data_IF_145716562934
#
_entry.id   IF_145716562934
#
_cell.length_a   1.000
_cell.length_b   1.000
_cell.length_c   1.000
_cell.angle_alpha   90.00
_cell.angle_beta   90.00
_cell.angle_gamma   90.00
#
_symmetry.space_group_name_H-M   'P 1'
#
loop_
_entity.id
_entity.type
_entity.pdbx_description
1 polymer ?
#
# COMPACT_ATOMS: atom_id res chain seq x y z
N UNK A 1 25.04 5.06 -9.66
CA UNK A 1 25.57 4.01 -9.43
C UNK A 1 26.87 3.85 -10.49
N UNK A 2 28.02 3.39 -9.67
CA UNK A 2 29.43 3.22 -9.98
C UNK A 2 29.37 1.62 -10.73
N UNK A 3 30.30 1.20 -11.75
CA UNK A 3 29.98 -0.40 -12.17
C UNK A 3 31.32 -0.41 -12.57
N UNK A 4 32.02 -2.06 -11.50
CA UNK A 4 32.74 -2.57 -11.74
C UNK A 4 32.62 -3.71 -12.32
N UNK A 5 33.79 -4.03 -13.08
CA UNK A 5 34.23 -5.71 -13.83
C UNK A 5 34.98 -6.59 -12.88
N UNK A 6 34.71 -7.92 -12.52
CA UNK A 6 35.84 -8.62 -11.99
C UNK A 6 37.01 -9.19 -12.95
N UNK A 7 38.02 -8.14 -12.23
CA UNK A 7 39.41 -9.49 -13.63
C UNK A 7 40.25 -10.09 -12.94
N UNK A 8 40.22 -10.35 -12.02
CA UNK A 8 41.35 -11.26 -10.98
C UNK A 8 40.67 -11.54 -9.69
N UNK A 9 40.99 -12.33 -9.21
CA UNK A 9 41.30 -12.55 -7.53
C UNK A 9 42.17 -12.98 -7.07
N UNK A 10 42.58 -12.08 -6.18
CA UNK A 10 44.04 -11.99 -5.11
C UNK A 10 43.80 -12.33 -3.88
N UNK A 11 43.78 -13.64 -3.87
CA UNK A 11 43.56 -13.67 -2.34
C UNK A 11 42.12 -13.53 -1.76
N UNK A 12 42.14 -12.70 -0.82
CA UNK A 12 41.30 -11.89 0.00
C UNK A 12 40.71 -10.81 -0.97
N UNK A 13 41.43 -9.94 -1.78
CA UNK A 13 41.17 -8.87 -3.12
C UNK A 13 40.71 -8.90 -4.01
N UNK A 14 39.66 -8.53 -4.28
CA UNK A 14 39.11 -8.69 -5.75
C UNK A 14 39.96 -7.20 -7.21
N UNK A 15 40.63 -7.88 -8.05
CA UNK A 15 40.95 -6.75 -8.99
C UNK A 15 39.82 -6.51 -9.65
N UNK A 16 39.30 -4.67 -9.80
CA UNK A 16 38.36 -4.82 -10.68
C UNK A 16 38.81 -3.34 -11.77
N UNK A 17 38.03 -3.71 -13.40
CA UNK A 17 37.87 -2.52 -13.66
C UNK A 17 36.86 -1.86 -13.41
N UNK A 18 37.05 0.14 -13.46
CA UNK A 18 35.84 0.31 -13.50
C UNK A 18 35.44 0.36 -15.07
N UNK A 19 33.88 0.17 -15.35
CA UNK A 19 33.19 0.43 -16.47
C UNK A 19 32.05 1.51 -16.81
N UNK A 20 31.57 1.87 -15.03
CA UNK A 20 30.69 3.08 -15.48
C UNK A 20 31.71 4.00 -14.45
N UNK A 21 32.10 4.96 -14.67
CA UNK A 21 32.73 6.16 -12.98
C UNK A 21 31.51 6.69 -12.97
N UNK A 22 31.97 6.73 -11.66
CA UNK A 22 30.64 8.22 -10.91
C UNK A 22 31.55 7.80 -9.24
N UNK A 23 30.86 8.91 -9.02
CA UNK A 23 31.33 8.91 -7.03
C UNK A 23 30.65 8.14 -6.36
N UNK A 24 31.64 7.46 -5.96
CA UNK A 24 31.15 6.44 -4.04
C UNK A 24 31.47 7.16 -3.28
N UNK A 25 30.29 7.35 -2.25
CA UNK A 25 30.59 7.63 -1.26
C UNK A 25 30.64 6.46 -0.13
N UNK A 26 30.82 7.16 1.34
CA UNK A 26 31.02 6.35 2.19
C UNK A 26 29.96 5.31 2.68
N UNK A 27 29.94 4.01 2.83
CA UNK A 27 29.27 2.92 3.45
C UNK A 27 27.80 2.52 2.46
N UNK A 28 28.39 2.96 0.65
CA UNK A 28 27.57 2.92 -0.63
C UNK A 28 27.19 1.22 -0.37
N UNK A 29 26.08 1.01 -0.53
CA UNK A 29 25.88 -0.57 -0.26
C UNK A 29 26.79 -1.34 -2.14
N UNK A 30 26.62 -2.25 -1.79
CA UNK A 30 27.53 -3.20 -2.58
C UNK A 30 26.43 -4.58 -3.45
N UNK A 31 26.14 -4.81 -4.52
CA UNK A 31 25.61 -5.72 -5.55
C UNK A 31 26.18 -6.65 -6.22
N UNK A 32 26.76 -7.48 -5.97
CA UNK A 32 27.89 -8.50 -7.04
C UNK A 32 26.68 -9.16 -8.26
N UNK A 33 26.76 -9.36 -9.33
CA UNK A 33 25.91 -10.14 -10.24
C UNK A 33 27.22 -10.73 -11.22
N UNK A 34 26.91 -11.69 -11.95
CA UNK A 34 27.50 -12.88 -12.87
C UNK A 34 26.75 -13.35 -13.80
N UNK A 35 26.67 -13.13 -14.66
CA UNK A 35 26.15 -13.79 -16.10
C UNK A 35 24.91 -13.27 -16.19
N UNK A 36 25.00 -11.76 -15.95
CA UNK A 36 23.55 -11.27 -15.99
C UNK A 36 22.17 -11.69 -14.40
N UNK A 37 22.71 -12.58 -13.87
CA UNK A 37 22.26 -12.81 -11.90
C UNK A 37 22.84 -12.38 -11.46
N UNK A 38 22.22 -11.78 -9.99
CA UNK A 38 22.86 -11.47 -9.10
C UNK A 38 23.30 -13.20 -8.53
N UNK A 39 24.91 -12.28 -7.42
CA UNK A 39 25.24 -13.56 -6.79
C UNK A 39 25.02 -13.44 -5.74
N UNK A 40 24.00 -14.44 -5.43
CA UNK A 40 23.94 -14.39 -4.00
C UNK A 40 24.81 -14.99 -3.04
N UNK A 41 25.29 -14.85 -1.83
CA UNK A 41 26.38 -15.29 -1.03
C UNK A 41 26.31 -14.42 0.17
N UNK A 42 26.57 -15.36 1.11
CA UNK A 42 26.50 -14.56 2.68
C UNK A 42 26.27 -13.29 3.67
N UNK A 43 25.57 -12.45 2.84
CA UNK A 43 24.57 -11.46 3.65
C UNK A 43 23.02 -12.27 3.35
N UNK A 44 22.78 -13.72 2.86
CA UNK A 44 21.42 -14.16 2.87
C UNK A 44 21.52 -14.68 4.56
N UNK A 45 22.48 -14.81 5.25
CA UNK A 45 22.49 -15.58 6.36
C UNK A 45 22.61 -14.16 7.58
N UNK A 46 22.47 -12.70 7.00
CA UNK A 46 22.16 -11.77 8.14
C UNK A 46 20.68 -11.87 8.27
N UNK A 47 20.14 -11.07 9.63
CA UNK A 47 19.34 -11.59 10.03
C UNK A 47 18.35 -10.03 9.30
N UNK A 48 16.91 -10.77 9.31
CA UNK A 48 16.69 -8.95 8.59
C UNK A 48 16.10 -7.95 9.84
N UNK A 49 16.03 -8.81 10.82
CA UNK A 49 15.96 -7.32 11.85
C UNK A 49 16.76 -8.05 13.06
N UNK A 50 17.73 -6.49 12.71
CA UNK A 50 19.01 -6.42 13.76
C UNK A 50 18.84 -5.86 14.96
N UNK A 51 19.68 -6.21 15.66
CA UNK A 51 19.74 -5.69 16.94
C UNK A 51 19.46 -3.95 17.26
N UNK A 52 19.36 -3.76 16.38
CA UNK A 52 19.05 -1.75 16.46
C UNK A 52 17.55 -1.86 16.79
N UNK A 53 17.33 -2.86 15.30
CA UNK A 53 16.24 -2.48 14.43
C UNK A 53 14.89 -2.70 15.54
N UNK A 54 15.45 -3.73 16.48
CA UNK A 54 14.36 -4.29 17.46
C UNK A 54 14.28 -3.04 19.07
N UNK A 55 14.78 -2.10 18.78
CA UNK A 55 15.24 -1.23 19.53
C UNK A 55 14.30 -0.22 18.97
N UNK A 56 14.63 -0.10 17.91
CA UNK A 56 13.23 0.91 17.16
C UNK A 56 11.87 0.58 17.18
N UNK A 57 11.68 -0.92 17.22
CA UNK A 57 10.32 -1.80 17.26
C UNK A 57 9.70 -1.02 18.68
N UNK A 58 10.63 -1.03 19.52
CA UNK A 58 10.14 -1.26 20.59
C UNK A 58 9.73 0.04 20.74
N UNK A 59 10.54 0.95 20.83
CA UNK A 59 10.12 2.47 20.31
C UNK A 59 8.74 2.88 19.43
N UNK A 60 8.56 2.12 18.37
CA UNK A 60 7.47 2.47 18.05
C UNK A 60 6.16 1.94 18.54
N UNK A 61 6.57 0.84 19.10
CA UNK A 61 5.53 -0.06 20.00
C UNK A 61 4.67 1.01 21.07
N UNK A 62 5.83 1.56 21.61
CA UNK A 62 5.24 2.45 23.09
C UNK A 62 5.07 3.90 22.41
N UNK A 63 5.35 4.49 21.55
CA UNK A 63 4.50 5.64 20.45
C UNK A 63 3.04 5.14 19.52
N UNK A 64 2.69 3.81 19.59
CA UNK A 64 1.69 3.70 19.04
C UNK A 64 1.20 4.53 17.91
N UNK A 65 2.66 3.70 16.73
CA UNK A 65 2.69 3.89 15.49
C UNK A 65 1.42 2.92 15.24
N UNK A 66 0.97 3.11 13.83
CA UNK A 66 -0.06 2.74 12.97
C UNK A 66 0.45 1.50 12.20
N UNK A 67 1.60 1.49 11.87
CA UNK A 67 2.24 0.38 11.00
C UNK A 67 3.77 0.46 11.22
N UNK A 68 4.32 -0.68 10.93
CA UNK A 68 6.06 -1.20 11.01
C UNK A 68 5.68 -1.88 9.59
N UNK A 69 7.20 -0.89 8.94
CA UNK A 69 7.66 -1.54 7.56
C UNK A 69 8.81 -2.04 7.62
N UNK A 70 9.10 -3.39 7.59
CA UNK A 70 10.19 -4.21 7.40
C UNK A 70 11.18 -4.64 6.18
N UNK A 71 12.58 -3.66 6.11
CA UNK A 71 12.90 -3.52 5.31
C UNK A 71 14.12 -5.22 5.09
N UNK A 72 14.00 -5.50 3.43
CA UNK A 72 14.82 -6.41 2.94
C UNK A 72 14.31 -8.23 3.57
N UNK A 73 12.77 -7.82 3.46
CA UNK A 73 12.15 -9.00 3.65
C UNK A 73 11.96 -10.40 3.10
N UNK A 74 12.55 -11.58 3.74
CA UNK A 74 12.76 -12.79 2.49
C UNK A 74 11.80 -14.06 2.84
N UNK A 75 11.34 -14.08 3.69
CA UNK A 75 10.42 -15.13 4.51
C UNK A 75 9.40 -14.10 4.72
N UNK A 76 8.73 -15.53 5.12
CA UNK A 76 7.12 -15.26 5.38
C UNK A 76 7.65 -15.03 7.71
N UNK A 77 8.57 -16.12 7.93
CA UNK A 77 8.86 -16.12 9.18
C UNK A 77 9.11 -15.03 9.69
N UNK A 78 9.78 -13.49 8.89
CA UNK A 78 10.11 -12.82 9.82
C UNK A 78 9.15 -12.41 9.69
N UNK A 79 8.00 -12.04 9.45
CA UNK A 79 6.95 -11.13 9.51
C UNK A 79 5.86 -12.25 10.56
N UNK A 80 6.26 -13.40 10.50
CA UNK A 80 5.32 -13.95 12.10
C UNK A 80 6.08 -13.77 12.94
N UNK A 81 7.34 -13.63 13.06
CA UNK A 81 7.97 -13.43 14.12
C UNK A 81 8.09 -12.18 15.21
N UNK A 82 7.97 -10.99 14.16
CA UNK A 82 7.78 -9.77 14.83
C UNK A 82 5.89 -9.30 14.48
N UNK A 83 5.10 -9.95 14.75
CA UNK A 83 3.76 -10.30 14.32
C UNK A 83 3.33 -10.89 15.48
N UNK A 84 4.51 -11.76 16.47
CA UNK A 84 4.40 -12.56 17.64
C UNK A 84 5.43 -11.37 18.63
N UNK A 85 6.27 -10.91 18.21
CA UNK A 85 7.02 -10.09 18.95
C UNK A 85 6.06 -8.67 19.33
N UNK A 86 5.40 -8.17 18.50
CA UNK A 86 4.62 -6.89 18.79
C UNK A 86 3.25 -7.52 19.61
N UNK A 87 2.50 -8.51 19.25
CA UNK A 87 1.43 -8.76 20.02
C UNK A 87 1.92 -9.32 21.85
N UNK A 88 3.22 -9.60 21.84
CA UNK A 88 3.76 -10.36 23.23
C UNK A 88 4.02 -8.87 24.02
N UNK A 89 4.29 -7.87 23.45
CA UNK A 89 4.60 -6.49 24.25
C UNK A 89 3.45 -5.81 24.40
N UNK A 90 2.80 -5.63 22.86
CA UNK A 90 1.28 -4.82 23.50
C UNK A 90 0.04 -5.70 22.91
N UNK A 91 -0.73 -6.29 24.08
CA UNK A 91 -1.41 -7.05 23.58
C UNK A 91 -2.87 -6.23 22.67
N UNK A 92 -2.82 -5.35 22.72
CA UNK A 92 -3.99 -4.47 22.36
C UNK A 92 -3.32 -3.87 21.43
N UNK A 93 -2.00 -3.98 20.50
CA UNK A 93 -1.61 -3.24 19.34
C UNK A 93 -2.32 -3.44 18.27
N UNK A 94 -2.70 -2.77 17.52
CA UNK A 94 -3.24 -3.53 16.11
C UNK A 94 -2.44 -3.05 14.98
N UNK A 95 -1.21 -2.59 15.71
CA UNK A 95 0.37 -2.28 15.09
C UNK A 95 0.40 -2.94 13.95
N UNK A 96 -0.08 -2.73 11.90
CA UNK A 96 0.20 -3.57 11.23
C UNK A 96 1.59 -3.36 10.40
N UNK A 97 2.18 -4.75 9.90
CA UNK A 97 3.39 -5.15 9.58
C UNK A 97 3.38 -4.98 8.24
N UNK A 98 3.58 -4.10 7.37
CA UNK A 98 4.32 -4.01 6.18
C UNK A 98 5.47 -4.49 5.53
N UNK A 99 5.24 -5.40 4.57
CA UNK A 99 6.63 -6.23 4.04
C UNK A 99 7.12 -5.38 3.10
N UNK A 100 8.30 -4.92 2.92
CA UNK A 100 9.02 -4.20 1.90
C UNK A 100 9.72 -5.24 0.62
N UNK A 101 9.42 -5.26 -0.38
CA UNK A 101 9.73 -6.07 -1.49
C UNK A 101 10.56 -5.25 -2.35
N UNK A 102 12.16 -5.40 -1.85
CA UNK A 102 13.66 -5.22 -2.52
C UNK A 102 14.29 -6.19 -2.97
N UNK A 103 14.02 -7.35 -2.91
CA UNK A 103 15.26 -8.41 -3.31
C UNK A 103 14.52 -9.13 -4.02
N UNK A 104 15.44 -10.22 -4.79
CA UNK A 104 15.55 -11.18 -5.41
C UNK A 104 14.57 -12.54 -4.40
N UNK A 105 15.14 -12.26 -3.34
CA UNK A 105 14.21 -13.72 -2.28
C UNK A 105 12.95 -13.10 -2.10
N UNK A 106 12.68 -11.53 -1.62
CA UNK A 106 11.24 -11.31 -1.60
C UNK A 106 10.46 -11.92 -2.67
N UNK A 107 11.18 -11.53 -3.87
CA UNK A 107 10.36 -11.87 -5.18
C UNK A 107 9.72 -13.49 -5.64
N UNK A 108 10.49 -14.36 -4.92
CA UNK A 108 10.53 -15.72 -4.79
C UNK A 108 9.18 -16.13 -4.09
N UNK A 109 9.75 -15.48 -2.86
CA UNK A 109 8.97 -15.66 -1.52
C UNK A 109 7.43 -14.93 -1.33
N UNK A 110 7.32 -14.06 -2.67
CA UNK A 110 6.20 -13.27 -2.80
C UNK A 110 4.85 -13.38 -2.18
N UNK A 111 4.56 -14.75 -2.33
CA UNK A 111 2.64 -15.15 -2.12
C UNK A 111 3.17 -15.36 -0.13
N UNK A 112 3.87 -16.30 0.31
CA UNK A 112 3.95 -16.29 1.16
C UNK A 112 3.74 -15.32 2.37
N UNK A 113 5.32 -14.33 1.76
CA UNK A 113 5.57 -13.15 2.32
C UNK A 113 3.86 -12.29 2.79
N UNK A 114 3.51 -11.65 1.30
CA UNK A 114 2.24 -11.01 1.22
C UNK A 114 1.41 -11.96 2.57
N UNK A 115 0.64 -12.89 2.08
CA UNK A 115 0.25 -13.82 3.39
C UNK A 115 0.21 -13.33 4.33
N UNK A 116 1.83 -13.32 4.86
CA UNK A 116 2.49 -13.32 6.35
C UNK A 116 1.44 -11.70 7.11
N UNK A 117 1.90 -10.88 5.64
CA UNK A 117 1.55 -9.73 6.22
C UNK A 117 0.32 -8.82 6.11
N UNK A 118 0.57 -7.75 7.02
CA UNK A 118 -0.59 -6.72 6.48
C UNK A 118 -0.85 -5.34 5.20
N UNK A 119 0.32 -5.62 5.03
CA UNK A 119 0.49 -4.89 3.71
C UNK A 119 1.67 -5.14 2.97
N UNK A 120 1.86 -4.51 1.95
CA UNK A 120 3.03 -4.40 0.80
C UNK A 120 3.74 -3.20 0.38
N UNK A 121 5.22 -3.04 0.43
CA UNK A 121 5.73 -1.90 -0.32
C UNK A 121 6.75 -1.94 -1.33
N UNK A 122 6.61 -1.86 -2.47
CA UNK A 122 7.29 -1.86 -3.83
C UNK A 122 8.38 -0.71 -3.63
N UNK A 123 9.79 -1.15 -2.74
CA UNK A 123 10.84 -0.13 -3.25
C UNK A 123 11.41 -0.14 -4.45
N UNK A 124 11.61 0.41 -5.27
CA UNK A 124 11.56 0.55 -6.28
C UNK A 124 13.08 0.59 -6.63
N UNK A 125 13.62 1.66 -5.73
CA UNK A 125 15.30 2.12 -5.72
C UNK A 125 16.17 0.74 -5.08
N UNK A 126 15.78 -0.14 -4.41
CA UNK A 126 16.73 -1.06 -3.84
C UNK A 126 16.25 -2.20 -4.71
N UNK A 127 14.90 -3.00 -5.17
CA UNK A 127 14.51 -3.42 -5.88
C UNK A 127 15.55 -3.61 -7.45
N UNK A 128 15.40 -2.40 -7.68
CA UNK A 128 16.22 -2.09 -8.76
C UNK A 128 17.50 -2.41 -8.79
N UNK A 129 18.51 -2.24 -7.50
CA UNK A 129 19.70 -2.70 -7.33
C UNK A 129 20.04 -4.21 -7.70
N UNK A 130 18.83 -5.22 -7.28
CA UNK A 130 18.73 -6.88 -7.26
C UNK A 130 18.01 -7.37 -8.15
N UNK A 131 17.68 -6.85 -9.37
CA UNK A 131 16.83 -7.01 -10.50
C UNK A 131 17.09 -6.28 -11.69
N UNK A 132 17.51 -6.90 -13.03
CA UNK A 132 17.97 -5.62 -14.20
C UNK A 132 16.69 -4.65 -14.46
N UNK A 133 16.97 -3.29 -14.66
CA UNK A 133 16.05 -2.49 -14.38
C UNK A 133 14.56 -2.65 -15.11
N UNK A 134 14.84 -2.76 -16.18
CA UNK A 134 13.86 -2.90 -17.38
C UNK A 134 12.82 -4.43 -17.03
N UNK A 135 13.08 -5.00 -15.40
CA UNK A 135 12.11 -6.22 -15.26
C UNK A 135 11.51 -5.26 -13.84
N UNK A 136 11.59 -4.12 -13.26
CA UNK A 136 11.40 -3.58 -12.18
C UNK A 136 10.12 -3.07 -12.40
N UNK A 137 9.58 -2.83 -13.38
CA UNK A 137 8.04 -2.28 -13.81
C UNK A 137 7.22 -3.56 -14.11
N UNK A 138 7.35 -4.65 -14.34
CA UNK A 138 6.95 -5.92 -14.39
C UNK A 138 6.86 -6.97 -12.97
N UNK A 139 7.76 -6.74 -12.63
CA UNK A 139 7.88 -7.23 -10.88
C UNK A 139 7.02 -5.96 -9.88
N UNK A 140 7.18 -4.92 -10.10
CA UNK A 140 5.52 -3.72 -9.62
C UNK A 140 4.39 -3.92 -9.64
N UNK A 141 4.03 -4.55 -10.97
CA UNK A 141 2.80 -5.30 -11.15
C UNK A 141 2.16 -5.96 -10.71
N UNK A 142 3.44 -7.13 -10.69
CA UNK A 142 3.21 -8.74 -10.28
C UNK A 142 2.83 -8.27 -8.53
N UNK A 143 3.84 -7.41 -7.75
CA UNK A 143 3.06 -7.17 -6.51
C UNK A 143 2.06 -6.68 -6.06
N UNK A 144 1.63 -5.53 -6.94
CA UNK A 144 0.37 -4.99 -6.61
C UNK A 144 -1.02 -5.50 -7.01
N UNK A 145 -0.72 -6.26 -8.12
CA UNK A 145 -1.92 -7.53 -8.70
C UNK A 145 -1.88 -8.75 -7.26
N UNK A 146 -0.95 -9.12 -6.60
CA UNK A 146 -1.32 -10.20 -6.11
C UNK A 146 -1.42 -9.57 -4.47
N UNK A 147 -1.12 -8.45 -4.26
CA UNK A 147 -1.79 -7.52 -3.02
C UNK A 147 -3.17 -7.43 -2.76
N UNK A 148 -3.77 -6.75 -3.82
CA UNK A 148 -5.04 -6.68 -4.23
C UNK A 148 -5.87 -8.08 -4.20
N UNK A 149 -5.71 -8.82 -4.69
CA UNK A 149 -6.08 -10.70 -4.79
C UNK A 149 -6.40 -10.76 -3.33
N UNK A 150 -4.82 -10.98 -2.20
CA UNK A 150 -5.06 -11.35 -0.89
C UNK A 150 -5.78 -9.90 0.00
N UNK A 151 -6.31 -9.20 -0.84
CA UNK A 151 -6.99 -7.99 -0.06
C UNK A 151 -5.82 -7.17 1.02
N UNK A 152 -4.61 -6.96 0.73
CA UNK A 152 -3.70 -6.39 1.15
C UNK A 152 -3.30 -4.70 0.69
N UNK A 153 -3.10 -4.01 1.62
CA UNK A 153 -2.79 -2.61 0.58
C UNK A 153 -1.06 -2.77 0.11
N UNK A 154 -1.12 -2.21 -1.24
CA UNK A 154 0.15 -1.86 -1.47
C UNK A 154 0.79 -0.36 -1.68
N UNK A 155 2.27 -0.02 -1.38
CA UNK A 155 2.34 1.15 -1.63
C UNK A 155 3.45 1.21 -2.53
N UNK A 156 3.54 1.92 -3.44
CA UNK A 156 4.55 2.20 -4.56
C UNK A 156 5.53 3.34 -3.93
N UNK A 157 6.80 2.51 -3.76
CA UNK A 157 7.78 3.40 -3.01
C UNK A 157 9.00 4.39 -3.90
N UNK A 158 9.20 5.40 -3.52
CA UNK A 158 10.80 5.73 -3.98
C UNK A 158 11.07 5.88 -5.72
N UNK A 159 11.78 7.02 -6.04
CA UNK A 159 11.64 7.60 -6.98
C UNK A 159 10.62 7.84 -8.29
N UNK A 160 9.35 8.38 -7.69
CA UNK A 160 8.03 8.67 -8.38
C UNK A 160 8.46 10.48 -8.48
N UNK A 161 9.00 11.15 -7.88
CA UNK A 161 9.61 12.64 -8.05
C UNK A 161 10.79 12.88 -7.43
N UNK A 162 11.91 11.76 -8.08
CA UNK A 162 13.16 12.54 -7.09
C UNK A 162 13.66 14.06 -8.02
N UNK A 163 13.69 14.31 -8.82
CA UNK A 163 14.29 15.20 -9.50
C UNK A 163 13.32 16.64 -8.38
N UNK A 164 12.53 16.57 -7.78
CA UNK A 164 11.54 17.46 -7.27
C UNK A 164 12.38 17.58 -5.43
N UNK A 165 13.20 17.07 -5.21
CA UNK A 165 13.86 17.26 -4.31
C UNK A 165 14.80 18.46 -4.92
N UNK A 166 15.40 18.66 -5.72
CA UNK A 166 16.01 20.06 -6.27
C UNK A 166 15.79 20.94 -7.01
N UNK A 167 14.47 20.83 -7.82
CA UNK A 167 13.71 20.92 -8.78
C UNK A 167 11.99 21.43 -8.42
N UNK A 168 11.55 22.57 -8.31
CA UNK A 168 10.15 23.22 -8.49
C UNK A 168 9.08 22.27 -9.18
N UNK A 169 9.51 21.39 -10.31
CA UNK A 169 8.60 20.75 -11.89
C UNK A 169 9.25 19.31 -12.07
N UNK A 170 8.55 18.42 -11.86
CA UNK A 170 9.05 16.95 -11.80
C UNK A 170 9.50 17.09 -13.90
N UNK A 171 9.90 15.78 -14.21
CA UNK A 171 10.26 15.71 -15.40
C UNK A 171 8.82 14.94 -15.94
N UNK A 172 8.47 14.82 -17.35
CA UNK A 172 7.54 14.16 -18.01
C UNK A 172 7.44 12.06 -17.92
N UNK A 173 8.64 12.10 -17.48
CA UNK A 173 9.04 10.62 -17.11
C UNK A 173 8.53 10.35 -15.92
N UNK A 174 8.45 11.13 -15.22
CA UNK A 174 8.36 10.69 -13.54
C UNK A 174 6.95 11.01 -13.33
N UNK A 175 6.09 12.17 -14.50
CA UNK A 175 4.72 12.03 -14.26
C UNK A 175 4.11 10.84 -15.31
N UNK A 176 4.99 10.11 -15.79
CA UNK A 176 4.32 8.90 -16.11
C UNK A 176 4.40 7.46 -15.60
N UNK A 177 5.34 7.78 -14.50
CA UNK A 177 5.83 6.95 -14.18
C UNK A 177 4.42 7.08 -12.47
N UNK A 178 4.34 7.86 -12.08
CA UNK A 178 3.18 8.16 -11.00
C UNK A 178 2.05 7.63 -12.04
N UNK A 179 1.33 8.24 -13.34
CA UNK A 179 0.42 7.67 -13.60
C UNK A 179 0.38 5.92 -13.94
N UNK A 180 1.50 5.48 -14.25
CA UNK A 180 1.57 4.07 -14.65
C UNK A 180 1.36 3.47 -13.12
N UNK A 181 1.62 4.20 -11.58
CA UNK A 181 1.71 3.12 -10.61
C UNK A 181 0.42 3.22 -10.37
N UNK A 182 -0.61 4.15 -10.94
CA UNK A 182 -2.14 4.50 -10.02
C UNK A 182 -3.02 3.59 -11.09
N UNK A 183 -2.22 3.19 -12.61
CA UNK A 183 -3.32 2.41 -13.34
C UNK A 183 -2.81 1.11 -13.23
N UNK A 184 -1.98 0.55 -12.03
CA UNK A 184 -2.02 -0.16 -11.77
C UNK A 184 -2.56 -1.13 -10.48
N UNK A 185 -2.87 -0.06 -10.06
CA UNK A 185 -4.16 0.16 -8.62
C UNK A 185 -3.32 0.21 -7.51
N UNK A 186 -2.32 0.70 -7.49
CA UNK A 186 -1.63 0.71 -5.64
C UNK A 186 -2.41 1.41 -5.26
N UNK A 187 -2.39 1.16 -4.39
CA UNK A 187 -3.49 1.69 -3.02
C UNK A 187 -2.99 3.12 -2.65
N UNK A 188 -1.59 3.22 -2.17
CA UNK A 188 -0.89 4.56 -2.12
C UNK A 188 0.59 4.45 -2.60
N UNK A 189 0.91 5.98 -3.04
CA UNK A 189 2.14 6.33 -3.41
C UNK A 189 3.01 6.87 -2.46
N UNK A 190 4.45 6.64 -2.13
CA UNK A 190 4.93 7.25 -1.22
C UNK A 190 6.61 8.34 -1.77
N UNK A 191 6.35 9.68 -1.10
CA UNK A 191 7.31 10.45 -1.51
C UNK A 191 8.32 10.33 -0.24
N UNK A 192 9.33 10.41 -0.82
CA UNK A 192 11.11 9.95 0.21
C UNK A 192 11.60 11.31 0.55
N UNK A 193 12.19 11.66 -0.35
CA UNK A 193 13.53 12.42 -0.12
C UNK A 193 12.84 14.00 -0.43
N UNK A 194 11.82 13.73 -1.59
CA UNK A 194 10.98 14.89 -1.81
C UNK A 194 10.05 15.71 -0.82
N UNK A 195 9.36 14.86 0.17
CA UNK A 195 9.04 15.40 1.36
C UNK A 195 10.24 15.68 2.80
N UNK A 196 10.77 14.90 3.21
CA UNK A 196 11.75 14.73 4.26
C UNK A 196 12.95 15.77 3.79
N UNK A 197 13.30 15.77 2.79
CA UNK A 197 14.53 17.16 2.76
C UNK A 197 14.89 17.71 1.68
N UNK A 198 13.48 17.74 0.65
CA UNK A 198 13.52 18.53 -0.76
C UNK A 198 13.44 19.94 -0.55
N UNK A 199 13.50 20.65 -1.26
CA UNK A 199 13.76 21.95 -1.28
C UNK A 199 11.81 22.73 -2.03
N UNK A 200 10.72 21.50 -2.22
CA UNK A 200 9.62 21.98 -2.72
C UNK A 200 8.76 21.11 -2.18
N UNK A 201 8.65 20.29 -0.85
CA UNK A 201 8.06 19.35 -0.66
C UNK A 201 6.32 19.33 -0.73
N UNK A 202 5.52 20.69 -0.45
CA UNK A 202 4.22 21.08 -0.95
C UNK A 202 3.96 20.90 -2.45
N UNK A 203 4.86 21.27 -3.02
CA UNK A 203 4.70 20.79 -4.72
C UNK A 203 4.79 19.73 -5.19
N UNK A 204 5.43 18.69 -4.62
CA UNK A 204 5.99 17.75 -4.75
C UNK A 204 4.63 16.52 -4.46
N UNK A 205 3.93 17.22 -2.96
CA UNK A 205 2.65 16.38 -2.63
C UNK A 205 1.67 16.73 -3.75
N UNK A 206 1.66 18.05 -4.58
CA UNK A 206 0.31 18.97 -4.64
C UNK A 206 0.26 17.92 -6.56
N UNK A 207 1.41 17.98 -7.10
CA UNK A 207 1.89 17.32 -7.79
C UNK A 207 1.23 15.65 -8.16
N UNK A 208 2.12 15.21 -7.26
CA UNK A 208 1.62 13.65 -6.73
C UNK A 208 -0.36 13.37 -6.66
N UNK A 209 -0.29 14.04 -5.94
CA UNK A 209 -2.24 14.61 -6.21
C UNK A 209 -2.70 14.54 -7.72
N UNK A 210 -2.65 15.68 -7.89
CA UNK A 210 -3.19 16.16 -9.05
C UNK A 210 -2.80 15.14 -10.36
N UNK A 211 -1.88 14.44 -10.69
CA UNK A 211 -1.50 13.54 -11.09
C UNK A 211 -2.32 12.27 -10.99
N UNK A 212 -2.25 11.96 -9.94
CA UNK A 212 -3.24 10.26 -9.38
C UNK A 212 -4.43 10.75 -9.72
N UNK A 213 -5.03 12.13 -9.21
CA UNK A 213 -6.61 12.32 -9.64
C UNK A 213 -7.43 12.48 -10.69
N UNK A 214 -6.41 12.96 -11.42
CA UNK A 214 -6.70 13.17 -13.22
C UNK A 214 -6.38 11.63 -13.75
N UNK A 215 -5.51 10.81 -13.59
CA UNK A 215 -5.70 9.39 -14.20
C UNK A 215 -7.00 8.38 -13.59
N UNK A 216 -6.91 8.93 -12.20
CA UNK A 216 -8.28 8.53 -11.59
C UNK A 216 -9.71 8.38 -12.21
N UNK A 217 -9.77 9.45 -12.85
CA UNK A 217 -11.00 10.46 -13.58
C UNK A 217 -10.72 9.80 -14.83
N UNK A 218 -9.91 9.62 -15.26
CA UNK A 218 -9.89 9.31 -16.71
C UNK A 218 -10.30 7.87 -17.01
N UNK A 219 -9.73 7.09 -16.00
CA UNK A 219 -10.32 5.57 -15.85
C UNK A 219 -12.05 5.36 -15.71
N UNK A 220 -12.01 6.52 -14.96
CA UNK A 220 -13.60 6.16 -14.81
C UNK A 220 -14.90 6.74 -15.95
N UNK A 221 -13.73 8.15 -16.84
CA UNK A 221 -14.22 8.28 -18.00
C UNK A 221 -14.64 7.64 -18.92
N UNK A 222 -13.84 6.51 -19.17
CA UNK A 222 -13.59 5.20 -19.84
C UNK A 222 -14.56 4.30 -19.93
N UNK A 223 -15.16 4.25 -18.90
CA UNK A 223 -16.20 3.20 -17.91
C UNK A 223 -14.93 1.64 -18.20
N UNK A 224 -13.40 1.77 -18.07
CA UNK A 224 -12.82 0.35 -17.59
C UNK A 224 -13.07 0.05 -17.16
N UNK A 225 -14.46 -0.86 -16.85
CA UNK A 225 -14.44 -2.06 -15.42
C UNK A 225 -13.24 -3.20 -15.75
N UNK A 226 -12.54 -3.17 -14.92
CA UNK A 226 -11.76 -4.58 -15.38
C UNK A 226 -12.39 -5.27 -14.85
N UNK A 227 -12.88 -6.32 -14.98
CA UNK A 227 -13.39 -7.79 -14.98
C UNK A 227 -11.70 -8.64 -14.49
N UNK A 228 -11.40 -8.04 -13.17
CA UNK A 228 -10.34 -9.06 -12.46
C UNK A 228 -11.23 -9.91 -11.49
N UNK A 229 -10.63 -11.24 -11.98
CA UNK A 229 -11.14 -12.23 -11.24
C UNK A 229 -10.82 -12.41 -9.79
N UNK A 230 -11.41 -11.65 -8.60
CA UNK A 230 -10.65 -11.66 -7.48
C UNK A 230 -10.91 -13.22 -6.72
N UNK A 231 -9.73 -13.58 -6.50
CA UNK A 231 -9.99 -14.88 -6.02
C UNK A 231 -10.70 -14.93 -4.15
N UNK A 232 -11.47 -15.99 -3.67
CA UNK A 232 -11.95 -15.97 -2.22
C UNK A 232 -10.48 -15.87 -1.44
N UNK A 233 -10.58 -14.72 -0.53
CA UNK A 233 -9.58 -14.72 0.54
C UNK A 233 -9.75 -15.82 1.50
N UNK A 234 -10.73 -15.80 2.23
CA UNK A 234 -10.73 -16.82 3.22
C UNK A 234 -11.89 -17.78 3.21
N UNK A 235 -11.37 -19.17 3.86
CA UNK A 235 -12.14 -20.16 3.37
C UNK A 235 -13.45 -19.98 4.78
N UNK A 236 -13.43 -19.17 5.79
CA UNK A 236 -14.70 -19.41 6.56
C UNK A 236 -16.00 -18.53 6.18
N UNK A 237 -17.05 -19.45 6.19
CA UNK A 237 -18.52 -19.05 6.10
C UNK A 237 -19.01 -17.25 6.22
N UNK A 238 -18.35 -17.25 7.20
CA UNK A 238 -18.89 -15.79 7.64
C UNK A 238 -17.95 -14.59 6.92
N UNK A 239 -16.78 -15.33 6.58
CA UNK A 239 -15.79 -13.87 5.77
C UNK A 239 -16.22 -14.00 4.12
N UNK A 240 -16.87 -15.28 3.24
CA UNK A 240 -17.48 -15.18 2.22
C UNK A 240 -18.66 -14.40 1.99
N UNK A 241 -19.73 -14.71 3.12
CA UNK A 241 -20.40 -13.79 3.18
C UNK A 241 -20.37 -12.06 3.26
N UNK A 242 -19.25 -11.87 4.07
CA UNK A 242 -18.95 -10.31 3.86
C UNK A 242 -18.48 -10.53 2.18
N UNK A 243 -17.26 -10.60 1.86
CA UNK A 243 -16.45 -10.77 0.70
C UNK A 243 -17.53 -10.80 -0.54
N UNK A 244 -18.96 -11.64 -0.30
CA UNK A 244 -20.05 -11.73 -1.50
C UNK A 244 -21.02 -9.88 -1.43
N UNK A 245 -21.45 -9.84 -0.14
CA UNK A 245 -22.00 -8.72 -0.08
C UNK A 245 -20.98 -7.43 -0.33
N UNK A 246 -19.86 -7.39 -0.20
CA UNK A 246 -19.37 -6.28 -0.63
C UNK A 246 -18.78 -6.16 -2.07
N UNK A 247 -18.66 -7.53 -2.70
CA UNK A 247 -18.85 -7.17 -4.16
C UNK A 247 -19.75 -6.64 -4.72
N UNK A 248 -21.05 -7.58 -3.89
CA UNK A 248 -22.23 -7.08 -4.79
C UNK A 248 -22.55 -5.71 -4.48
N UNK A 249 -22.16 -5.29 -3.41
CA UNK A 249 -22.67 -3.47 -3.48
C UNK A 249 -21.58 -2.97 -4.05
N UNK A 250 -20.19 -3.31 -4.87
CA UNK A 250 -19.37 -2.22 -5.59
C UNK A 250 -19.81 -2.73 -6.95
N UNK A 251 -20.19 -3.78 -6.83
CA UNK A 251 -21.23 -4.21 -8.70
C UNK A 251 -22.34 -2.79 -8.71
N UNK A 252 -23.01 -3.09 -7.74
CA UNK A 252 -24.72 -2.19 -7.67
C UNK A 252 -24.23 -0.80 -7.91
N UNK A 253 -23.10 -0.42 -7.05
CA UNK A 253 -22.84 0.94 -6.96
C UNK A 253 -22.28 1.19 -8.68
N UNK A 254 -21.60 0.84 -9.40
CA UNK A 254 -21.13 0.76 -10.29
C UNK A 254 -22.33 1.03 -11.16
N UNK A 255 -22.80 0.01 -11.22
CA UNK A 255 -24.25 -0.30 -12.18
C UNK A 255 -25.25 0.63 -12.15
N UNK A 256 -25.83 1.42 -10.97
CA UNK A 256 -26.35 1.98 -10.17
C UNK A 256 -25.58 3.83 -10.58
N UNK A 257 -24.84 3.66 -10.97
CA UNK A 257 -23.60 4.61 -10.65
C UNK A 257 -24.09 5.90 -9.31
N UNK A 258 -23.88 5.11 -8.44
CA UNK A 258 -24.65 6.02 -6.60
C UNK A 258 -23.34 6.76 -6.57
N UNK A 259 -24.04 7.85 -5.78
CA UNK A 259 -22.96 8.78 -5.38
C UNK A 259 -22.31 8.33 -4.04
N UNK A 260 -22.18 7.40 -3.38
CA UNK A 260 -21.51 7.26 -2.27
C UNK A 260 -21.96 5.88 -1.81
N UNK A 261 -20.90 4.98 -1.34
CA UNK A 261 -20.79 3.71 -0.45
C UNK A 261 -20.28 4.15 1.36
N UNK A 262 -21.38 3.97 1.81
CA UNK A 262 -21.11 3.94 3.47
C UNK A 262 -21.51 2.40 3.98
N UNK A 263 -19.66 2.60 4.46
CA UNK A 263 -19.78 1.21 5.46
C UNK A 263 -19.17 1.20 6.70
N UNK A 264 -20.18 1.01 7.97
CA UNK A 264 -20.00 1.28 9.61
C UNK A 264 -19.06 -0.13 9.83
N UNK A 265 -17.78 0.06 10.08
CA UNK A 265 -17.21 -0.98 10.16
C UNK A 265 -16.20 -1.34 11.77
N UNK A 266 -16.00 -1.97 12.26
CA UNK A 266 -15.39 -2.67 13.96
C UNK A 266 -13.95 -2.75 13.59
N UNK A 267 -13.76 -3.85 12.46
CA UNK A 267 -12.49 -3.86 12.29
C UNK A 267 -11.86 -3.45 10.97
N UNK A 268 -12.64 -2.68 10.19
CA UNK A 268 -11.77 -2.15 9.20
C UNK A 268 -12.20 -3.54 8.11
N UNK A 269 -12.84 -4.26 7.99
CA UNK A 269 -12.57 -5.58 7.39
C UNK A 269 -13.85 -5.95 5.85
N UNK A 270 -15.04 -5.43 5.76
CA UNK A 270 -15.84 -4.91 5.04
C UNK A 270 -15.16 -3.95 4.24
N UNK A 271 -14.96 -2.64 4.82
CA UNK A 271 -13.82 -1.41 4.46
C UNK A 271 -12.96 -1.74 3.31
N UNK A 272 -12.10 -2.72 3.64
CA UNK A 272 -11.02 -3.11 3.34
C UNK A 272 -11.26 -4.06 1.84
N UNK A 273 -12.45 -5.17 1.94
CA UNK A 273 -13.27 -5.56 0.88
C UNK A 273 -13.88 -4.67 -0.49
N UNK A 274 -14.57 -3.69 0.23
CA UNK A 274 -15.22 -2.43 -0.71
C UNK A 274 -13.91 -2.01 -1.12
N UNK A 275 -12.76 -1.55 -1.09
CA UNK A 275 -11.36 -0.49 -1.37
C UNK A 275 -11.39 -1.66 -2.66
N UNK A 276 -11.02 -2.93 -2.27
CA UNK A 276 -10.26 -4.01 -2.99
C UNK A 276 -11.26 -4.53 -3.96
N UNK A 277 -12.43 -3.83 -4.15
CA UNK A 277 -13.36 -3.68 -5.52
C UNK A 277 -13.16 -2.57 -6.31
N UNK A 278 -12.68 -1.70 -5.97
CA UNK A 278 -12.22 -0.76 -6.68
C UNK A 278 -13.31 0.27 -7.30
N UNK A 279 -14.39 0.58 -6.46
CA UNK A 279 -15.69 1.14 -7.21
C UNK A 279 -15.68 2.61 -7.24
N UNK A 280 -16.50 3.17 -8.23
CA UNK A 280 -15.85 4.28 -8.81
C UNK A 280 -16.46 5.19 -8.09
N UNK A 281 -17.10 5.28 -6.93
CA UNK A 281 -17.60 6.30 -6.08
C UNK A 281 -16.93 6.11 -4.66
N UNK A 282 -16.87 7.42 -4.08
CA UNK A 282 -16.32 7.29 -2.76
C UNK A 282 -16.97 6.22 -1.70
N UNK A 283 -15.66 6.19 -0.91
CA UNK A 283 -16.32 5.25 0.25
C UNK A 283 -16.09 5.73 1.37
N UNK A 284 -17.14 5.93 2.24
CA UNK A 284 -17.30 6.44 3.67
C UNK A 284 -17.08 5.22 4.29
N UNK A 285 -16.64 5.35 5.74
CA UNK A 285 -16.04 4.28 6.38
C UNK A 285 -16.05 4.77 7.46
N UNK A 286 -16.98 4.14 8.43
CA UNK A 286 -17.70 4.38 10.07
C UNK A 286 -16.82 3.45 10.95
N UNK A 287 -15.74 3.96 12.01
CA UNK A 287 -15.59 3.12 12.68
C UNK A 287 -15.43 3.88 14.27
N UNK A 288 -15.51 3.34 15.57
CA UNK A 288 -15.52 4.22 16.90
C UNK A 288 -14.03 3.95 17.07
N UNK A 289 -13.25 3.00 16.80
CA UNK A 289 -11.60 3.30 17.08
C UNK A 289 -10.97 4.14 16.27
N UNK A 290 -10.07 4.76 17.10
CA UNK A 290 -9.39 5.78 16.36
C UNK A 290 -8.08 4.93 15.77
N UNK A 291 -7.47 3.94 16.16
CA UNK A 291 -7.06 3.27 15.34
C UNK A 291 -7.01 2.40 14.03
N UNK A 292 -8.61 1.69 13.87
CA UNK A 292 -8.81 1.08 12.77
C UNK A 292 -8.86 2.65 11.51
N UNK A 293 -9.51 3.81 12.43
CA UNK A 293 -9.75 5.21 11.51
C UNK A 293 -8.47 5.38 10.65
N UNK A 294 -7.38 5.59 11.23
CA UNK A 294 -5.91 5.85 11.01
C UNK A 294 -5.48 4.35 9.92
N UNK A 295 -5.77 3.46 10.58
CA UNK A 295 -5.20 2.61 9.50
C UNK A 295 -6.08 2.20 8.59
N UNK A 296 -7.28 2.39 7.99
CA UNK A 296 -8.19 2.88 6.79
C UNK A 296 -7.47 3.73 5.48
N UNK A 297 -6.75 4.68 6.12
CA UNK A 297 -6.46 6.00 5.32
C UNK A 297 -5.11 5.26 4.04
N UNK A 298 -4.79 4.00 4.46
CA UNK A 298 -3.46 3.49 3.88
C UNK A 298 -4.28 2.57 2.34
N UNK A 299 -5.81 2.28 2.75
CA UNK A 299 -6.54 1.64 1.74
C UNK A 299 -7.09 2.96 0.50
N UNK A 300 -7.07 1.94 -0.92
CA UNK A 300 -7.68 3.23 -1.92
C UNK A 300 -8.77 3.20 -1.69
N UNK A 301 -9.86 4.73 -2.45
CA UNK A 301 -10.77 5.18 -2.16
C UNK A 301 -11.23 5.26 -0.67
N UNK A 302 -11.00 4.73 0.45
CA UNK A 302 -11.21 5.15 1.79
C UNK A 302 -11.11 5.99 2.08
N UNK A 303 -12.40 6.57 3.12
CA UNK A 303 -12.28 8.27 3.16
C UNK A 303 -13.01 7.84 5.09
N UNK A 304 -11.83 7.61 5.68
CA UNK A 304 -12.53 6.98 7.13
C UNK A 304 -12.84 8.26 8.03
N UNK A 305 -14.11 8.30 8.84
CA UNK A 305 -14.27 8.87 10.24
C UNK A 305 -14.56 8.08 11.23
N UNK A 306 -13.92 9.00 12.61
CA UNK A 306 -14.47 8.42 13.62
C UNK A 306 -15.80 8.60 14.09
N UNK A 307 -17.14 7.67 14.46
CA UNK A 307 -18.44 8.19 14.38
C UNK A 307 -18.68 7.03 15.92
N UNK A 308 -19.55 7.36 16.75
CA UNK A 308 -19.56 6.38 17.96
C UNK A 308 -20.77 5.80 17.35
N UNK A 309 -20.97 4.27 16.82
CA UNK A 309 -22.41 3.96 16.21
C UNK A 309 -22.95 2.85 17.34
N UNK A 310 -24.22 3.42 16.97
CA UNK A 310 -25.32 2.70 18.35
C UNK A 310 -25.81 1.16 17.50
N UNK A 311 -26.37 0.58 18.15
CA UNK A 311 -27.40 -0.29 17.84
C UNK A 311 -28.16 0.25 16.57
N UNK A 312 -28.54 0.70 16.58
CA UNK A 312 -29.68 1.56 15.42
C UNK A 312 -28.92 2.23 14.71
N UNK A 313 -29.26 1.61 13.46
CA UNK A 313 -28.78 2.00 12.15
C UNK A 313 -29.22 3.09 11.77
N UNK A 314 -30.35 3.46 11.77
CA UNK A 314 -31.13 4.80 10.99
C UNK A 314 -30.59 5.75 12.11
N UNK A 315 -30.46 5.72 13.12
CA UNK A 315 -29.66 6.63 13.46
C UNK A 315 -28.62 7.36 13.51
N UNK A 316 -27.33 6.06 13.44
CA UNK A 316 -26.22 5.77 12.18
C UNK A 316 -26.49 6.81 11.22
N UNK A 317 -27.16 6.47 10.46
CA UNK A 317 -27.55 7.06 9.39
C UNK A 317 -27.63 8.35 8.72
N UNK A 318 -28.64 8.79 10.08
CA UNK A 318 -29.05 10.20 10.14
C UNK A 318 -27.72 11.06 10.23
N UNK A 319 -26.89 11.13 11.79
CA UNK A 319 -26.02 11.06 12.02
C UNK A 319 -25.09 11.72 10.93
N UNK A 320 -24.68 10.82 10.29
CA UNK A 320 -23.53 10.67 8.61
C UNK A 320 -24.26 11.21 8.01
N UNK A 321 -25.43 11.52 7.78
CA UNK A 321 -25.64 12.67 6.58
C UNK A 321 -25.80 14.22 6.87
N UNK A 322 -25.76 14.14 8.37
CA UNK A 322 -25.53 15.33 8.83
C UNK A 322 -24.32 16.01 8.94
N UNK A 323 -23.54 14.88 9.06
CA UNK A 323 -21.86 15.07 9.17
C UNK A 323 -21.63 15.70 7.85
N UNK A 324 -22.05 14.54 7.14
CA UNK A 324 -20.90 14.77 5.46
C UNK A 324 -21.93 15.75 4.98
N UNK A 325 -22.99 16.39 4.78
CA UNK A 325 -23.52 17.55 4.63
C UNK A 325 -22.97 18.66 5.13
N UNK A 326 -22.88 18.63 6.46
CA UNK A 326 -21.88 19.93 7.05
C UNK A 326 -20.68 19.94 6.21
N UNK A 327 -19.96 19.07 5.50
CA UNK A 327 -18.89 19.10 5.06
C UNK A 327 -18.57 18.72 3.37
N UNK A 328 -19.81 19.42 3.03
CA UNK A 328 -20.13 19.63 1.67
C UNK A 328 -19.42 18.50 0.80
N UNK A 329 -19.57 17.20 1.11
CA UNK A 329 -19.08 15.23 0.87
C UNK A 329 -20.16 15.10 0.46
N UNK A 330 -21.52 15.52 0.81
CA UNK A 330 -22.83 14.89 -0.09
C UNK A 330 -24.06 15.96 -0.13
N UNK A 331 -24.79 15.79 -0.84
CA UNK A 331 -25.76 16.35 -0.91
C UNK A 331 -27.46 15.72 -0.94
N UNK A 332 -28.19 16.59 -0.85
CA UNK A 332 -29.83 16.37 -1.00
C UNK A 332 -29.83 15.77 -1.83
N UNK A 333 -30.54 14.44 -2.26
CA UNK A 333 -30.69 13.22 -3.81
C UNK A 333 -29.60 12.58 -3.99
N UNK A 334 -28.53 12.67 -3.20
CA UNK A 334 -27.68 11.57 -3.81
C UNK A 334 -28.04 10.66 -3.47
N UNK A 335 -27.72 9.15 -4.09
CA UNK A 335 -28.20 7.95 -4.24
C UNK A 335 -27.24 7.27 -3.37
N UNK A 336 -27.18 6.79 -1.92
CA UNK A 336 -26.43 5.40 -1.65
C UNK A 336 -26.60 4.64 -0.95
N UNK A 337 -25.37 3.54 -0.77
CA UNK A 337 -25.74 2.36 -0.54
C UNK A 337 -24.87 2.06 1.02
N UNK A 338 -25.29 1.76 1.71
CA UNK A 338 -24.82 1.45 3.54
C UNK A 338 -24.95 0.01 3.41
N UNK A 339 -23.36 -0.40 3.96
CA UNK A 339 -23.03 -1.70 4.23
C UNK A 339 -22.57 -1.81 6.18
N UNK A 340 -23.30 -2.84 6.91
CA UNK A 340 -22.59 -2.76 8.42
C UNK A 340 -22.27 -3.94 8.85
N UNK A 341 -21.03 -3.95 9.18
CA UNK A 341 -20.28 -5.36 10.05
C UNK A 341 -21.53 -5.69 11.12
N UNK A 342 -22.11 -5.10 11.59
CA UNK A 342 -22.87 -5.62 12.76
C UNK A 342 -23.95 -5.83 12.26
N UNK A 343 -24.50 -6.09 10.99
CA UNK A 343 -25.66 -6.66 10.70
C UNK A 343 -25.81 -7.59 9.46
N UNK A 344 -24.38 -7.44 9.32
CA UNK A 344 -24.27 -8.25 7.56
C UNK A 344 -25.05 -7.91 6.52
N UNK A 345 -25.90 -6.67 6.17
CA UNK A 345 -26.70 -6.39 5.32
C UNK A 345 -26.31 -5.23 4.41
N UNK A 346 -26.82 -4.91 3.40
CA UNK A 346 -26.85 -4.41 2.67
C UNK A 346 -28.37 -3.66 2.32
N UNK A 347 -28.47 -1.99 2.81
CA UNK A 347 -29.10 -0.87 2.12
C UNK A 347 -28.99 0.08 1.17
N UNK A 348 -30.03 0.34 0.49
CA UNK A 348 -30.27 1.43 -0.61
C UNK A 348 -31.20 2.14 -0.57
N UNK A 349 -30.54 4.00 -0.32
CA UNK A 349 -31.57 4.62 0.22
C UNK A 349 -31.23 6.04 -0.78
N UNK A 350 -31.92 7.14 -0.52
CA UNK A 350 -31.71 8.50 -1.13
C UNK A 350 -31.41 9.25 0.17
N UNK A 351 -30.34 10.46 0.06
CA UNK A 351 -29.78 11.09 1.18
C UNK A 351 -31.34 12.44 1.00
N UNK A 352 -31.91 12.26 2.42
CA UNK A 352 -33.04 13.03 2.84
C UNK A 352 -32.65 14.59 2.53
#
# INVERSE_FOLDING_TARGET
MVRFEVIEKLGPDVKCRCTDPGLLLPRANLTFWRDGSLVRERNAMLPTISSKDWLDIDFGIAEGVDFIAVSFVKSAEVINNLKSYIAARSRNSDIAVIAKIESIDSLKNLEEIIRASDGAMVARGDLGAQIPLEQVPSAQQKVVKLCRQLNKPVIVASQLLESMIEYPTPTRAEVADVSEAVRQRADALMLSGESAMGQFPEKALTVLRTVSLRIERWWREEKRHEAMELPDVESSFSAKISEEICNSAAKMANDLEVDALFVYTKTGHMASLLSRNRPDCPIFAFTSSTSVRRRLNLQWGLIPFRLSCSDDMESNINRTFSLLKARGMIQSGDLVIALSDTLQSIQVMNVP
#
